data_IF_294189023963
#
_entry.id   IF_294189023963
#
_cell.length_a   1.000
_cell.length_b   1.000
_cell.length_c   1.000
_cell.angle_alpha   90.00
_cell.angle_beta   90.00
_cell.angle_gamma   90.00
#
_symmetry.space_group_name_H-M   'P 1'
#
loop_
_entity.id
_entity.type
_entity.pdbx_description
1 polymer ?
#
# COMPACT_ATOMS: atom_id res chain seq x y z
N UNK A 1 -39.96 -27.34 20.67
CA UNK A 1 -39.82 -27.15 19.15
C UNK A 1 -38.72 -26.25 18.97
N UNK A 2 -37.59 -26.64 18.83
CA UNK A 2 -36.06 -25.58 18.22
C UNK A 2 -36.50 -25.40 17.28
N UNK A 3 -36.23 -23.66 16.76
CA UNK A 3 -35.89 -23.48 15.33
C UNK A 3 -34.30 -23.01 15.53
N UNK A 4 -33.25 -23.92 15.58
CA UNK A 4 -32.20 -23.38 15.17
C UNK A 4 -31.52 -22.36 14.13
N UNK A 5 -31.37 -21.25 14.43
CA UNK A 5 -30.85 -20.20 13.24
C UNK A 5 -29.75 -20.47 12.36
N UNK A 6 -29.47 -21.11 11.58
CA UNK A 6 -28.13 -21.34 11.08
C UNK A 6 -27.43 -19.82 10.75
N UNK A 7 -26.68 -19.55 11.33
CA UNK A 7 -26.16 -17.92 11.28
C UNK A 7 -25.01 -19.26 9.78
N UNK A 8 -24.73 -18.78 8.33
CA UNK A 8 -24.13 -18.86 7.36
C UNK A 8 -23.15 -18.08 7.84
N UNK A 9 -21.83 -18.24 8.13
CA UNK A 9 -20.92 -17.31 8.47
C UNK A 9 -19.78 -17.40 6.80
N UNK A 10 -20.66 -16.68 5.67
CA UNK A 10 -19.47 -17.29 4.51
C UNK A 10 -18.58 -16.29 4.57
N UNK A 11 -17.34 -17.02 4.95
CA UNK A 11 -16.16 -16.25 4.88
C UNK A 11 -15.46 -16.28 3.59
N UNK A 12 -15.88 -15.49 2.16
CA UNK A 12 -15.26 -15.62 0.97
C UNK A 12 -13.94 -15.03 1.17
N UNK A 13 -12.79 -15.67 1.36
CA UNK A 13 -11.50 -15.33 0.95
C UNK A 13 -11.42 -15.54 -0.73
N UNK A 14 -11.54 -14.21 -1.52
CA UNK A 14 -11.70 -14.15 -2.54
C UNK A 14 -10.13 -13.44 -2.99
N UNK A 15 -9.18 -15.20 -2.84
CA UNK A 15 -7.79 -14.34 -3.58
C UNK A 15 -7.19 -14.03 -4.87
N UNK A 16 -7.57 -12.98 -5.19
CA UNK A 16 -7.42 -12.93 -6.55
C UNK A 16 -5.85 -12.48 -7.05
N UNK A 17 -5.43 -13.26 -7.70
CA UNK A 17 -4.04 -13.53 -7.79
C UNK A 17 -3.46 -13.16 -9.28
N UNK A 18 -3.14 -11.76 -9.72
CA UNK A 18 -2.27 -11.12 -10.17
C UNK A 18 -1.14 -12.29 -10.97
N UNK A 19 -0.62 -12.61 -11.83
CA UNK A 19 0.61 -13.23 -12.55
C UNK A 19 0.53 -12.90 -13.49
N UNK A 20 1.62 -12.23 -13.84
CA UNK A 20 2.02 -11.82 -15.16
C UNK A 20 3.23 -12.81 -16.00
N UNK A 21 3.57 -13.46 -16.60
CA UNK A 21 4.65 -14.34 -16.84
C UNK A 21 5.25 -13.69 -18.45
N UNK A 22 6.40 -13.27 -17.97
CA UNK A 22 7.39 -12.72 -19.14
C UNK A 22 8.84 -13.26 -19.80
N UNK A 23 8.88 -13.91 -20.70
CA UNK A 23 9.64 -14.04 -21.49
C UNK A 23 10.67 -13.61 -21.83
N UNK A 24 12.19 -13.25 -21.13
CA UNK A 24 13.31 -12.65 -22.19
C UNK A 24 14.11 -13.56 -22.50
N UNK A 25 14.78 -13.42 -24.30
CA UNK A 25 15.29 -14.31 -25.25
C UNK A 25 17.44 -13.72 -24.92
N UNK A 26 17.82 -14.72 -24.24
CA UNK A 26 19.18 -14.39 -24.62
C UNK A 26 19.92 -13.10 -25.37
N UNK A 27 20.39 -12.09 -25.14
CA UNK A 27 21.27 -11.26 -25.95
C UNK A 27 20.16 -9.82 -25.83
N UNK A 28 19.09 -9.71 -24.93
CA UNK A 28 18.26 -8.40 -25.48
C UNK A 28 17.85 -8.15 -23.62
N UNK A 29 18.24 -7.71 -22.90
CA UNK A 29 18.20 -7.13 -21.49
C UNK A 29 17.22 -5.97 -21.65
N UNK A 30 17.26 -4.92 -22.54
CA UNK A 30 16.63 -4.12 -23.00
C UNK A 30 15.21 -4.08 -23.40
N UNK A 31 14.59 -4.89 -23.43
CA UNK A 31 13.14 -5.22 -24.12
C UNK A 31 11.81 -4.36 -23.41
N UNK A 32 11.60 -5.47 -22.13
CA UNK A 32 10.29 -5.43 -21.18
C UNK A 32 10.55 -4.31 -19.89
N UNK A 33 10.01 -3.33 -19.62
CA UNK A 33 9.57 -2.83 -18.44
C UNK A 33 9.26 -3.83 -17.46
N UNK A 34 9.94 -3.38 -16.05
CA UNK A 34 9.90 -4.28 -14.75
C UNK A 34 8.99 -3.82 -13.57
N UNK A 35 8.06 -4.54 -13.36
CA UNK A 35 7.48 -4.50 -12.28
C UNK A 35 8.30 -4.12 -10.91
N UNK A 36 7.79 -3.16 -10.04
CA UNK A 36 8.73 -2.71 -9.03
C UNK A 36 7.88 -2.21 -8.18
N UNK A 37 6.89 -2.39 -7.87
CA UNK A 37 6.05 -2.38 -7.15
C UNK A 37 4.12 -1.68 -7.05
N UNK A 38 3.89 -1.01 -6.41
CA UNK A 38 1.98 -0.65 -6.37
C UNK A 38 2.25 1.03 -5.99
N UNK A 39 0.74 1.17 -6.64
CA UNK A 39 0.57 2.65 -6.56
C UNK A 39 -1.30 2.16 -5.73
N UNK A 40 -1.28 2.09 -4.67
CA UNK A 40 -2.85 1.75 -3.94
C UNK A 40 -3.41 3.01 -4.31
N UNK A 41 -4.92 2.72 -4.78
CA UNK A 41 -5.98 4.09 -4.86
C UNK A 41 -7.21 3.83 -4.16
N UNK A 42 -8.03 4.72 -3.94
CA UNK A 42 -9.54 4.24 -3.30
C UNK A 42 -10.46 3.90 -4.25
N UNK A 43 -10.08 4.39 -5.51
CA UNK A 43 -11.18 4.03 -6.85
C UNK A 43 -9.70 3.65 -7.78
N UNK A 44 -10.29 3.06 -9.18
CA UNK A 44 -10.01 2.50 -10.05
C UNK A 44 -9.66 3.43 -10.83
N UNK A 45 -8.08 3.19 -11.53
CA UNK A 45 -8.09 4.26 -12.37
C UNK A 45 -8.32 3.65 -13.69
N UNK A 46 -8.90 5.00 -14.47
CA UNK A 46 -9.62 4.59 -16.15
C UNK A 46 -8.49 5.27 -16.54
N UNK A 47 -7.88 4.74 -16.80
CA UNK A 47 -6.54 4.72 -18.31
C UNK A 47 -6.82 3.95 -19.16
N UNK A 48 -8.31 4.08 -19.53
CA UNK A 48 -8.49 3.02 -21.27
C UNK A 48 -8.48 4.60 -21.94
N UNK A 49 -7.72 4.32 -22.96
CA UNK A 49 -7.92 5.21 -24.33
C UNK A 49 -8.95 4.98 -25.25
N UNK A 50 -10.03 5.44 -24.78
CA UNK A 50 -11.75 5.13 -25.20
C UNK A 50 -11.53 5.71 -26.31
N UNK A 51 -10.75 6.59 -26.97
CA UNK A 51 -11.13 7.80 -28.08
C UNK A 51 -10.48 6.88 -29.45
N UNK A 52 -9.46 6.36 -28.96
CA UNK A 52 -8.55 5.53 -29.85
C UNK A 52 -8.91 4.63 -30.07
N UNK A 53 -9.24 3.34 -29.28
CA UNK A 53 -10.40 2.64 -29.54
C UNK A 53 -11.31 2.60 -30.05
N UNK A 54 -12.06 3.59 -30.29
CA UNK A 54 -13.45 3.81 -31.17
C UNK A 54 -13.22 4.45 -32.47
N UNK A 55 -12.11 4.95 -32.34
CA UNK A 55 -11.33 5.37 -33.70
C UNK A 55 -11.00 4.65 -34.42
N UNK A 56 -10.44 3.46 -34.10
CA UNK A 56 -9.82 2.05 -34.92
C UNK A 56 -11.40 1.03 -35.02
N UNK A 57 -12.03 0.88 -34.16
CA UNK A 57 -12.80 0.39 -34.38
C UNK A 57 -14.73 0.84 -34.55
N UNK A 58 -14.16 1.61 -35.33
CA UNK A 58 -15.61 2.40 -35.96
C UNK A 58 -16.37 1.53 -36.82
N UNK A 59 -16.04 1.47 -37.48
CA UNK A 59 -16.76 0.44 -38.69
C UNK A 59 -17.02 -0.88 -38.32
N UNK A 60 -16.43 -1.47 -37.42
CA UNK A 60 -16.95 -2.58 -36.51
C UNK A 60 -18.59 -2.20 -35.60
N UNK A 61 -17.88 -0.89 -34.46
CA UNK A 61 -18.96 -0.23 -34.11
C UNK A 61 -20.48 -0.28 -34.51
N UNK A 62 -20.22 0.81 -35.88
CA UNK A 62 -21.56 0.85 -36.74
C UNK A 62 -22.11 0.07 -37.15
N UNK A 63 -21.45 -1.07 -37.80
CA UNK A 63 -21.86 -2.03 -38.50
C UNK A 63 -22.29 -3.33 -37.70
N UNK A 64 -22.21 -3.23 -35.95
CA UNK A 64 -22.81 -4.55 -35.28
C UNK A 64 -21.69 -5.73 -35.52
N UNK A 65 -20.61 -5.47 -35.68
CA UNK A 65 -19.54 -6.74 -35.22
C UNK A 65 -18.96 -6.79 -34.26
N UNK A 66 -18.42 -7.96 -33.74
CA UNK A 66 -18.02 -8.00 -32.65
C UNK A 66 -16.31 -7.09 -32.42
N UNK A 67 -16.39 -6.64 -31.00
CA UNK A 67 -15.18 -6.23 -30.60
C UNK A 67 -14.62 -6.22 -29.56
N UNK A 68 -13.79 -6.68 -29.20
CA UNK A 68 -12.83 -7.10 -28.03
C UNK A 68 -12.44 -6.05 -27.67
N UNK A 69 -12.29 -5.97 -26.19
CA UNK A 69 -11.34 -4.64 -25.64
C UNK A 69 -9.81 -5.03 -25.24
N UNK A 70 -9.00 -4.33 -26.22
CA UNK A 70 -7.55 -4.42 -26.11
C UNK A 70 -6.39 -4.04 -25.33
N UNK A 71 -5.69 -4.38 -24.48
CA UNK A 71 -4.79 -3.80 -23.53
C UNK A 71 -3.91 -2.92 -23.77
N UNK A 72 -3.71 -2.94 -25.70
CA UNK A 72 -3.08 -1.60 -26.68
C UNK A 72 -3.30 -0.12 -26.07
N UNK A 73 -4.40 -0.34 -25.70
CA UNK A 73 -5.58 1.08 -25.24
C UNK A 73 -5.59 1.44 -23.63
N UNK A 74 -4.76 0.36 -23.14
CA UNK A 74 -4.32 0.87 -21.38
C UNK A 74 -3.55 1.79 -21.50
N UNK A 75 -3.40 2.90 -20.93
CA UNK A 75 -2.57 3.83 -20.93
C UNK A 75 -1.52 3.70 -19.60
N UNK A 76 -0.90 4.72 -19.63
CA UNK A 76 0.20 5.02 -18.81
C UNK A 76 0.67 6.55 -18.62
N UNK A 77 0.52 6.25 -17.17
CA UNK A 77 0.84 7.26 -16.00
C UNK A 77 1.82 7.28 -15.88
N UNK A 78 3.04 8.58 -16.03
CA UNK A 78 4.22 8.32 -16.01
C UNK A 78 4.87 9.53 -14.49
N UNK A 79 5.35 8.85 -13.47
CA UNK A 79 5.59 9.29 -12.40
C UNK A 79 6.74 10.45 -12.61
N UNK A 80 6.43 11.72 -12.18
CA UNK A 80 7.77 12.83 -11.91
C UNK A 80 8.48 12.56 -10.12
N UNK A 81 9.47 12.44 -10.52
CA UNK A 81 10.75 13.07 -8.94
C UNK A 81 10.42 14.07 -8.49
N UNK A 82 9.91 13.81 -6.97
CA UNK A 82 10.02 15.13 -6.06
C UNK A 82 11.30 15.74 -6.55
N UNK A 83 11.23 17.07 -6.72
CA UNK A 83 12.59 18.34 -6.51
C UNK A 83 12.89 18.22 -4.91
N UNK A 84 11.71 18.17 -4.14
CA UNK A 84 12.35 18.48 -2.74
C UNK A 84 12.78 16.96 -1.85
N UNK A 85 12.29 15.68 -2.45
CA UNK A 85 13.29 14.59 -2.12
C UNK A 85 13.22 13.71 -3.10
N UNK A 86 14.56 13.23 -3.47
CA UNK A 86 14.53 12.86 -4.90
C UNK A 86 14.61 10.75 -4.84
N UNK A 87 14.38 10.68 -3.75
CA UNK A 87 13.61 9.41 -3.50
C UNK A 87 12.14 9.28 -3.99
N UNK A 88 11.45 10.20 -3.59
CA UNK A 88 9.68 10.26 -3.92
C UNK A 88 9.01 9.90 -5.68
N UNK A 89 8.24 9.40 -5.92
CA UNK A 89 7.23 9.68 -7.26
C UNK A 89 6.24 9.79 -6.96
N UNK A 90 6.10 11.01 -7.55
CA UNK A 90 4.53 11.74 -7.79
C UNK A 90 3.97 11.56 -8.87
N UNK A 91 2.33 11.27 -8.79
CA UNK A 91 1.47 11.17 -10.19
C UNK A 91 1.01 12.16 -9.78
N UNK A 92 1.27 13.27 -10.25
CA UNK A 92 0.38 14.60 -9.96
C UNK A 92 -1.04 14.62 -10.06
N UNK A 93 -1.61 13.75 -11.22
CA UNK A 93 -3.18 14.02 -11.75
C UNK A 93 -4.03 12.75 -10.31
N UNK A 94 -3.28 12.08 -9.54
CA UNK A 94 -3.69 10.56 -8.47
C UNK A 94 -3.38 11.18 -7.04
N UNK A 95 -4.75 10.50 -6.36
CA UNK A 95 -3.98 10.53 -5.45
C UNK A 95 -4.06 9.06 -5.06
N UNK A 96 -3.12 8.42 -4.32
CA UNK A 96 -2.86 7.11 -3.56
C UNK A 96 -1.43 6.93 -2.59
N UNK A 97 -1.45 5.46 -2.35
CA UNK A 97 0.06 5.33 -1.53
C UNK A 97 0.76 4.22 -2.54
N UNK A 98 1.90 5.11 -2.76
CA UNK A 98 2.99 4.28 -3.24
C UNK A 98 3.75 3.40 -2.70
N UNK A 99 4.25 2.17 -3.07
CA UNK A 99 4.95 1.18 -2.30
C UNK A 99 5.70 0.40 -3.39
N UNK A 100 7.13 0.99 -3.32
CA UNK A 100 7.73 0.36 -4.87
C UNK A 100 9.61 0.35 -3.74
N UNK A 101 10.27 -0.74 -4.70
CA UNK A 101 11.66 -1.11 -4.93
C UNK A 101 12.27 -1.21 -6.05
N UNK A 102 12.44 -0.24 -6.70
CA UNK A 102 13.13 -0.38 -8.51
C UNK A 102 14.51 -0.64 -7.95
N UNK A 103 15.15 -1.17 -8.84
CA UNK A 103 16.51 -1.64 -9.66
C UNK A 103 16.77 -1.71 -10.76
N UNK A 104 17.48 -0.49 -11.10
CA UNK A 104 17.38 -0.68 -12.89
C UNK A 104 19.22 0.18 -13.35
N UNK A 105 20.01 -0.53 -14.33
CA UNK A 105 20.52 -0.12 -14.81
C UNK A 105 20.50 0.99 -15.79
N UNK A 106 21.28 2.22 -15.69
CA UNK A 106 21.24 3.44 -16.99
C UNK A 106 22.81 3.24 -17.18
N UNK A 107 23.41 3.59 -18.17
CA UNK A 107 24.32 4.06 -18.72
C UNK A 107 25.37 3.14 -18.31
N UNK A 108 25.64 1.88 -18.00
CA UNK A 108 26.31 1.21 -17.09
C UNK A 108 26.50 1.60 -15.56
N UNK A 109 25.35 2.60 -15.33
CA UNK A 109 25.35 2.61 -13.46
C UNK A 109 24.47 2.22 -12.94
N UNK A 110 24.88 1.48 -12.05
CA UNK A 110 22.99 1.07 -11.22
C UNK A 110 22.49 1.86 -10.27
N UNK A 111 20.91 1.91 -10.70
CA UNK A 111 19.99 2.78 -9.83
C UNK A 111 19.11 2.24 -8.92
N UNK A 112 19.15 2.54 -7.92
CA UNK A 112 17.91 1.98 -6.86
C UNK A 112 17.49 2.82 -6.41
N UNK A 113 16.01 2.25 -5.96
CA UNK A 113 14.61 3.62 -5.42
C UNK A 113 13.68 2.62 -4.55
N UNK A 114 14.17 2.97 -3.09
CA UNK A 114 12.80 2.82 -2.38
C UNK A 114 11.85 3.43 -1.70
N UNK A 115 10.39 3.70 -2.66
CA UNK A 115 10.03 4.25 -2.14
C UNK A 115 8.58 3.89 -1.51
N UNK A 116 7.98 4.14 -0.47
CA UNK A 116 7.00 3.97 0.40
C UNK A 116 6.75 5.62 1.02
N UNK A 117 5.39 5.93 0.92
CA UNK A 117 4.41 6.49 0.90
C UNK A 117 4.03 6.25 2.78
N UNK A 118 3.65 7.52 3.72
CA UNK A 118 3.73 7.05 4.88
C UNK A 118 2.97 6.75 5.77
N UNK A 119 1.72 6.18 4.54
CA UNK A 119 0.74 5.54 4.74
C UNK A 119 1.02 3.46 4.85
N UNK A 120 1.95 3.36 4.20
CA UNK A 120 2.38 2.05 4.22
C UNK A 120 3.59 1.80 6.02
N UNK A 121 2.69 0.67 6.24
CA UNK A 121 3.35 0.18 7.83
C UNK A 121 4.15 -1.23 7.61
N UNK A 122 4.33 -1.42 8.70
CA UNK A 122 5.25 -3.22 9.03
C UNK A 122 5.76 -3.62 7.39
N UNK A 123 6.72 -2.69 7.07
CA UNK A 123 7.73 -3.45 5.56
C UNK A 123 8.33 -4.10 5.98
N UNK A 124 8.42 -5.39 4.82
CA UNK A 124 9.52 -6.48 5.06
C UNK A 124 9.30 -6.53 3.58
N UNK A 125 10.59 -6.51 3.19
CA UNK A 125 11.47 -6.36 1.97
C UNK A 125 12.23 -8.06 2.18
N UNK A 126 12.09 -8.93 1.14
CA UNK A 126 12.74 -9.86 1.07
C UNK A 126 13.79 -10.37 -0.25
N UNK A 127 14.83 -11.10 -0.20
CA UNK A 127 15.36 -11.26 -1.06
C UNK A 127 15.74 -13.08 -1.49
N UNK A 128 15.66 -14.05 -2.05
CA UNK A 128 15.80 -15.34 -2.44
C UNK A 128 16.20 -15.45 -3.52
N UNK A 129 16.72 -17.07 -3.63
CA UNK A 129 17.32 -17.42 -5.14
C UNK A 129 16.24 -17.55 -6.27
N UNK A 130 15.17 -16.92 -6.09
CA UNK A 130 13.63 -17.67 -7.14
C UNK A 130 13.53 -15.61 -7.14
N UNK A 131 13.66 -14.81 -6.23
CA UNK A 131 13.67 -13.21 -7.23
C UNK A 131 13.60 -12.01 -5.57
N UNK A 132 12.84 -11.42 -5.68
CA UNK A 132 12.43 -10.33 -4.74
C UNK A 132 11.29 -10.39 -4.17
N UNK A 133 10.92 -10.00 -3.13
CA UNK A 133 9.58 -9.62 -2.82
C UNK A 133 9.56 -8.46 -2.00
N UNK A 134 8.40 -7.06 -2.24
CA UNK A 134 8.06 -6.67 -1.28
C UNK A 134 7.08 -6.24 -0.07
N UNK A 135 6.48 -6.35 1.20
CA UNK A 135 5.03 -6.80 1.61
C UNK A 135 4.79 -5.20 2.39
N UNK A 136 3.85 -5.17 2.96
CA UNK A 136 3.40 -3.91 3.60
C UNK A 136 1.65 -3.70 4.07
N UNK A 137 1.63 -3.05 4.82
CA UNK A 137 0.02 -2.75 5.58
C UNK A 137 -0.46 -1.30 5.44
N UNK A 138 -1.28 -1.18 4.82
CA UNK A 138 -2.19 -0.13 4.55
C UNK A 138 -3.62 0.03 5.77
N UNK A 139 -2.78 0.84 6.57
CA UNK A 139 -4.65 0.85 7.38
C UNK A 139 -5.38 2.10 6.89
N UNK A 140 -6.73 1.09 6.81
CA UNK A 140 -7.73 1.79 5.94
C UNK A 140 -8.71 2.61 7.34
N UNK A 141 -9.92 3.32 6.83
CA UNK A 141 -11.00 3.69 7.58
C UNK A 141 -12.07 2.46 7.89
N UNK A 142 -12.61 2.07 9.50
CA UNK A 142 -13.49 1.70 9.70
C UNK A 142 -14.43 2.11 8.97
N UNK A 143 -15.05 1.85 7.70
CA UNK A 143 -16.21 2.19 7.04
C UNK A 143 -17.07 1.00 6.41
N UNK A 144 -18.10 1.10 6.41
CA UNK A 144 -19.28 -0.01 5.92
C UNK A 144 -18.44 -0.82 4.40
N UNK A 145 -17.76 -0.05 4.07
CA UNK A 145 -17.42 -0.53 2.58
C UNK A 145 -16.08 0.16 2.45
N UNK A 146 -14.81 -0.99 2.37
CA UNK A 146 -13.30 -0.29 2.11
C UNK A 146 -13.28 -0.88 0.72
N UNK A 147 -12.83 0.13 -0.14
CA UNK A 147 -12.11 -0.04 -1.08
C UNK A 147 -10.74 -0.10 -1.37
N UNK A 148 -9.99 -1.17 -2.09
CA UNK A 148 -8.62 -0.90 -2.88
C UNK A 148 -8.82 -1.14 -4.05
N UNK A 149 -7.69 -0.47 -4.71
CA UNK A 149 -7.14 -0.81 -5.98
C UNK A 149 -5.35 -0.92 -6.23
N UNK A 150 -5.16 -2.18 -6.54
CA UNK A 150 -3.87 -2.24 -6.53
C UNK A 150 -3.14 -1.88 -7.97
N UNK A 151 -2.83 -1.13 -8.35
CA UNK A 151 -2.02 -0.11 -9.55
C UNK A 151 -0.96 -1.23 -9.81
N UNK A 152 -0.48 -1.63 -10.52
CA UNK A 152 1.13 -2.32 -10.86
C UNK A 152 2.21 -1.05 -11.50
N UNK A 153 3.18 -0.61 -10.44
CA UNK A 153 4.01 0.06 -11.09
C UNK A 153 5.05 -0.38 -11.82
N UNK A 154 5.57 -0.43 -12.87
CA UNK A 154 6.96 -0.36 -13.47
C UNK A 154 8.00 0.44 -13.65
N UNK A 155 8.91 0.01 -13.63
CA UNK A 155 10.21 0.93 -14.76
C UNK A 155 10.70 0.73 -16.02
N UNK A 156 10.75 1.60 -16.52
CA UNK A 156 11.50 1.22 -18.28
C UNK A 156 13.17 1.28 -17.98
N UNK A 157 13.56 0.61 -19.29
CA UNK A 157 14.95 0.45 -19.58
C UNK A 157 15.74 1.81 -19.16
N UNK A 158 14.98 3.09 -19.63
CA UNK A 158 15.84 4.46 -19.52
C UNK A 158 15.38 4.70 -17.89
N UNK A 159 14.79 3.95 -17.00
CA UNK A 159 14.20 4.43 -15.53
C UNK A 159 13.11 5.06 -15.42
N UNK A 160 12.28 5.10 -16.01
CA UNK A 160 11.16 5.92 -16.13
C UNK A 160 10.20 4.98 -15.40
N UNK A 161 9.50 5.42 -14.28
CA UNK A 161 8.46 4.81 -13.36
C UNK A 161 7.06 5.37 -13.68
N UNK A 162 6.56 4.14 -14.07
CA UNK A 162 4.65 4.46 -14.61
C UNK A 162 3.70 3.39 -13.68
N UNK A 163 2.76 4.22 -13.24
CA UNK A 163 1.71 3.24 -12.81
C UNK A 163 0.24 2.46 -14.11
N UNK A 164 -0.44 1.48 -14.27
CA UNK A 164 -1.16 0.86 -15.34
C UNK A 164 -2.42 0.80 -14.52
N UNK A 165 -3.46 0.73 -14.76
CA UNK A 165 -4.74 0.27 -14.13
C UNK A 165 -4.32 -1.22 -13.55
N UNK A 166 -5.25 -1.22 -12.34
CA UNK A 166 -4.77 -2.38 -11.76
C UNK A 166 -6.19 -2.98 -11.31
N UNK A 167 -6.04 -4.16 -10.54
CA UNK A 167 -7.34 -4.73 -10.07
C UNK A 167 -7.84 -4.72 -8.58
N UNK A 168 -9.10 -4.00 -8.34
CA UNK A 168 -9.75 -3.85 -6.71
C UNK A 168 -10.37 -4.78 -6.00
N UNK A 169 -10.52 -4.64 -5.19
CA UNK A 169 -11.19 -5.39 -4.11
C UNK A 169 -12.12 -4.02 -3.46
N UNK A 170 -13.04 -4.67 -2.82
CA UNK A 170 -14.11 -4.26 -2.28
C UNK A 170 -14.23 -5.53 -0.65
N UNK A 171 -13.92 -4.75 0.43
CA UNK A 171 -14.32 -5.28 1.83
C UNK A 171 -15.34 -4.43 2.74
N UNK A 172 -16.23 -5.15 2.77
CA UNK A 172 -17.74 -4.58 3.33
C UNK A 172 -18.27 -5.63 3.99
N UNK A 173 -18.85 -5.34 5.54
CA UNK A 173 -20.20 -5.95 6.11
C UNK A 173 -21.54 -4.85 6.38
N UNK A 174 -22.54 -5.54 6.45
CA UNK A 174 -23.68 -4.41 6.34
C UNK A 174 -23.70 -3.56 7.77
N UNK A 175 -22.65 -4.15 8.76
CA UNK A 175 -22.56 -3.36 10.14
C UNK A 175 -20.70 -2.52 10.01
N UNK A 176 -20.05 -2.44 8.95
CA UNK A 176 -18.90 -1.96 9.81
C UNK A 176 -17.94 -2.91 10.55
N UNK A 177 -17.57 -3.88 9.74
CA UNK A 177 -16.78 -5.26 10.45
C UNK A 177 -15.36 -5.14 10.16
N UNK A 178 -14.37 -5.03 11.16
CA UNK A 178 -13.28 -5.03 11.12
C UNK A 178 -12.91 -6.37 10.72
N UNK A 179 -12.04 -5.83 9.25
CA UNK A 179 -11.45 -6.88 8.63
C UNK A 179 -10.17 -6.37 8.29
N UNK A 180 -9.63 -7.63 7.83
CA UNK A 180 -8.29 -7.75 7.02
C UNK A 180 -8.52 -8.13 5.75
N UNK A 181 -7.70 -7.82 4.83
CA UNK A 181 -6.73 -8.85 3.43
C UNK A 181 -6.05 -8.67 2.82
N UNK A 182 -5.29 -9.77 2.47
CA UNK A 182 -3.73 -9.25 1.40
C UNK A 182 -4.39 -8.97 0.02
N UNK A 183 -3.43 -8.49 -0.80
CA UNK A 183 -3.54 -8.21 -2.19
C UNK A 183 -2.00 -8.50 -2.64
N UNK A 184 -1.86 -9.32 -3.73
CA UNK A 184 -1.11 -9.80 -4.11
C UNK A 184 -0.83 -9.34 -5.95
N UNK A 185 0.63 -9.13 -6.46
CA UNK A 185 0.82 -9.06 -7.61
C UNK A 185 2.12 -9.45 -7.56
N UNK A 186 2.47 -10.60 -9.02
CA UNK A 186 3.64 -10.83 -8.91
C UNK A 186 3.82 -10.95 -10.56
N UNK A 187 5.09 -10.84 -11.01
CA UNK A 187 5.91 -10.92 -11.98
C UNK A 187 7.01 -12.04 -12.21
N UNK A 188 6.62 -12.70 -13.23
CA UNK A 188 7.86 -13.80 -13.23
C UNK A 188 8.62 -13.42 -14.47
N UNK A 189 10.06 -13.49 -14.70
CA UNK A 189 11.12 -13.05 -15.82
C UNK A 189 12.13 -14.30 -15.95
N UNK A 190 11.48 -15.00 -17.29
CA UNK A 190 12.50 -16.01 -17.57
C UNK A 190 13.91 -15.40 -18.10
N UNK A 191 15.34 -15.76 -17.62
CA UNK A 191 16.05 -15.67 -17.78
C UNK A 191 17.06 -16.55 -19.01
N UNK A 192 17.04 -16.37 -20.43
CA UNK A 192 17.98 -17.79 -20.54
C UNK A 192 19.48 -16.90 -20.94
N UNK A 193 20.22 -17.63 -20.48
CA UNK A 193 22.05 -17.50 -20.40
C UNK A 193 22.21 -18.82 -21.20
N UNK A 194 22.62 -18.45 -22.69
CA UNK A 194 23.06 -19.51 -23.69
C UNK A 194 22.29 -21.02 -23.01
N UNK A 195 22.42 -21.98 -22.75
CA UNK A 195 21.80 -23.48 -22.64
C UNK A 195 21.27 -23.59 -21.58
N UNK A 196 21.06 -22.42 -20.49
CA UNK A 196 20.33 -22.24 -19.14
C UNK A 196 19.30 -21.34 -18.68
N UNK A 197 18.30 -21.80 -18.35
CA UNK A 197 17.07 -21.16 -18.20
C UNK A 197 16.97 -20.60 -16.54
N UNK A 198 16.87 -19.47 -16.20
CA UNK A 198 16.24 -19.41 -14.69
C UNK A 198 15.38 -18.30 -15.09
N UNK A 199 14.65 -18.35 -13.62
CA UNK A 199 13.37 -17.42 -13.31
C UNK A 199 13.29 -16.64 -12.33
N UNK A 200 13.38 -15.05 -12.32
CA UNK A 200 13.45 -13.66 -11.39
C UNK A 200 12.23 -13.60 -11.34
N UNK A 201 11.63 -13.69 -10.00
CA UNK A 201 10.46 -13.18 -9.19
C UNK A 201 10.34 -12.16 -8.80
N UNK A 202 8.98 -10.92 -9.16
CA UNK A 202 8.91 -10.06 -8.27
C UNK A 202 7.46 -10.21 -7.88
N UNK A 203 8.01 -10.18 -6.29
CA UNK A 203 6.39 -9.90 -5.60
C UNK A 203 6.19 -8.97 -4.88
N UNK A 204 4.83 -8.70 -4.64
CA UNK A 204 4.27 -7.23 -3.93
C UNK A 204 2.98 -7.94 -3.41
N UNK A 205 3.29 -7.64 -1.90
CA UNK A 205 2.01 -8.24 -1.01
C UNK A 205 1.50 -6.72 -0.54
N UNK A 206 0.33 -6.05 -0.64
CA UNK A 206 -0.45 -5.47 0.48
C UNK A 206 -1.35 -5.62 1.34
N UNK A 207 -0.80 -5.46 2.16
CA UNK A 207 -2.64 -5.78 4.14
C UNK A 207 -3.42 -4.80 3.94
N UNK A 208 -4.30 -4.20 3.70
CA UNK A 208 -5.54 -3.78 3.82
C UNK A 208 -6.09 -4.10 5.31
N UNK A 209 -5.89 -3.15 6.54
CA UNK A 209 -6.24 -3.65 7.94
C UNK A 209 -7.20 -2.35 7.98
N UNK A 210 -8.74 -2.66 8.78
CA UNK A 210 -9.42 -1.46 9.13
C UNK A 210 -9.16 -0.96 10.35
N UNK A 211 -8.97 0.25 10.70
CA UNK A 211 -9.01 0.73 12.05
C UNK A 211 -9.85 1.71 12.02
N UNK A 212 -10.36 2.08 13.51
CA UNK A 212 -11.40 2.78 14.45
C UNK A 212 -10.40 4.21 13.83
N UNK A 213 -11.67 5.72 13.54
CA UNK A 213 -10.91 6.78 13.31
C UNK A 213 -10.16 7.04 14.59
N UNK A 214 -9.19 8.45 14.31
CA UNK A 214 -8.36 8.45 15.66
C UNK A 214 -8.74 10.19 15.75
N UNK A 215 -9.09 10.22 16.86
CA UNK A 215 -8.89 12.08 17.42
C UNK A 215 -7.88 12.66 17.83
N UNK A 216 -7.40 12.08 18.49
CA UNK A 216 -5.88 12.18 19.30
C UNK A 216 -5.14 11.00 20.19
N UNK A 217 -3.72 11.22 20.04
CA UNK A 217 -3.33 9.83 21.17
C UNK A 217 -3.16 11.13 22.46
N UNK A 218 -2.58 10.29 23.37
CA UNK A 218 -2.00 10.79 24.95
C UNK A 218 -1.37 10.01 25.23
N UNK A 219 0.08 10.16 25.27
CA UNK A 219 1.29 9.42 25.53
C UNK A 219 1.62 9.58 27.49
N UNK A 220 0.81 9.13 28.15
CA UNK A 220 1.19 8.72 29.52
C UNK A 220 2.64 8.41 30.19
N UNK A 221 3.55 9.07 30.49
CA UNK A 221 4.71 8.84 31.29
C UNK A 221 4.15 8.22 32.43
N UNK A 222 4.56 7.10 33.34
CA UNK A 222 4.26 6.15 34.55
C UNK A 222 5.38 6.52 35.34
N UNK A 223 5.79 6.34 36.60
CA UNK A 223 6.62 5.87 37.53
C UNK A 223 6.58 4.31 38.31
N UNK A 224 7.56 4.05 39.38
CA UNK A 224 7.51 2.80 39.83
C UNK A 224 6.34 2.51 40.33
N UNK A 225 5.15 3.71 40.77
CA UNK A 225 4.00 3.41 41.38
C UNK A 225 2.61 3.27 40.88
N UNK A 226 3.12 3.23 39.57
CA UNK A 226 2.09 3.26 38.78
C UNK A 226 1.26 5.07 38.85
N UNK A 227 2.16 5.86 39.37
CA UNK A 227 1.37 7.54 39.49
C UNK A 227 1.44 7.76 38.16
N UNK A 228 0.82 8.61 37.21
CA UNK A 228 1.35 9.55 35.82
C UNK A 228 1.85 10.82 36.13
N UNK A 229 3.25 10.64 35.84
CA UNK A 229 4.46 11.65 35.96
C UNK A 229 4.05 13.18 34.97
N UNK A 230 3.76 12.33 33.71
CA UNK A 230 3.04 13.24 32.71
C UNK A 230 2.36 12.96 31.95
N UNK A 231 1.58 13.81 31.04
CA UNK A 231 0.06 13.65 30.02
C UNK A 231 0.50 14.24 28.73
N UNK A 232 1.14 13.97 27.74
CA UNK A 232 0.64 14.90 26.51
C UNK A 232 -0.09 14.09 25.53
N UNK A 233 -0.55 15.31 24.56
CA UNK A 233 -1.55 14.96 23.78
C UNK A 233 -1.07 15.03 22.20
N UNK A 234 -1.13 14.32 21.45
CA UNK A 234 -0.66 14.13 19.73
C UNK A 234 -1.81 14.54 19.11
N UNK A 235 -1.92 15.27 18.69
CA UNK A 235 -3.00 15.84 17.06
C UNK A 235 -2.44 15.68 15.61
N UNK A 236 -3.18 15.23 14.90
CA UNK A 236 -2.63 15.32 13.67
C UNK A 236 -2.26 16.04 12.98
N UNK A 237 -2.38 17.44 13.50
CA UNK A 237 -2.09 18.89 12.75
C UNK A 237 -0.85 19.08 13.60
N UNK A 238 -0.11 18.81 14.65
CA UNK A 238 0.80 18.91 15.86
C UNK A 238 1.11 17.49 15.92
N UNK A 239 2.11 16.95 15.12
CA UNK A 239 2.64 15.73 15.37
C UNK A 239 4.19 16.03 15.34
N UNK A 240 4.63 15.53 16.97
CA UNK A 240 6.01 15.99 17.17
C UNK A 240 6.92 15.20 16.77
N UNK A 241 8.24 15.61 16.38
CA UNK A 241 8.91 14.76 15.88
C UNK A 241 10.03 13.86 17.17
N UNK A 242 9.97 14.26 18.52
CA UNK A 242 10.50 13.56 19.59
C UNK A 242 9.73 14.02 20.89
N UNK A 243 9.43 13.33 21.59
CA UNK A 243 8.85 13.45 23.23
C UNK A 243 10.12 13.09 24.46
N UNK A 244 10.95 14.15 24.96
CA UNK A 244 11.26 14.31 26.39
C UNK A 244 10.86 13.06 27.11
N UNK A 245 11.34 12.31 27.70
CA UNK A 245 11.01 11.27 28.62
C UNK A 245 11.84 11.75 29.85
N UNK A 246 10.75 11.87 31.12
CA UNK A 246 11.30 12.41 32.31
C UNK A 246 12.21 11.14 33.04
N UNK A 247 13.38 11.64 33.69
CA UNK A 247 14.09 10.46 34.65
C UNK A 247 13.18 9.95 35.61
N UNK A 248 12.20 9.86 36.13
CA UNK A 248 10.73 9.16 36.97
C UNK A 248 10.45 8.49 36.17
N UNK A 249 10.41 8.18 34.45
CA UNK A 249 9.55 7.41 34.03
C UNK A 249 9.79 5.76 34.30
N UNK A 250 9.26 4.78 34.17
CA UNK A 250 9.51 3.62 34.60
C UNK A 250 8.35 2.73 32.95
N UNK A 251 7.39 3.13 32.93
CA UNK A 251 6.98 3.17 31.80
C UNK A 251 5.86 3.55 31.25
N UNK A 252 5.32 3.69 29.75
CA UNK A 252 4.30 4.60 29.02
C UNK A 252 3.37 4.34 29.01
N UNK A 253 2.32 4.61 28.94
CA UNK A 253 1.06 4.12 28.44
C UNK A 253 0.94 4.79 27.12
N UNK A 254 0.88 4.40 25.68
CA UNK A 254 0.23 5.23 24.54
C UNK A 254 -1.75 4.68 24.60
N UNK A 255 -2.39 5.79 25.25
CA UNK A 255 -4.02 5.95 24.76
C UNK A 255 -4.54 6.33 23.31
N UNK A 256 -4.89 5.55 22.48
CA UNK A 256 -5.64 6.08 20.98
C UNK A 256 -6.89 6.40 21.35
N UNK A 257 -7.61 7.79 21.44
CA UNK A 257 -8.62 8.35 21.38
C UNK A 257 -9.44 8.71 20.09
N UNK A 258 -10.78 7.90 19.98
CA UNK A 258 -11.46 8.20 18.87
C UNK A 258 -12.79 7.81 18.87
N UNK A 259 -13.50 7.34 17.93
CA UNK A 259 -14.77 6.96 17.79
C UNK A 259 -14.53 5.53 16.72
N UNK A 260 -15.44 4.35 17.52
CA UNK A 260 -15.80 3.28 16.13
C UNK A 260 -16.71 4.00 15.35
N UNK A 261 -17.03 2.49 14.09
CA UNK A 261 -17.66 3.07 13.15
C UNK A 261 -19.09 3.63 13.57
N UNK A 262 -19.82 3.46 14.64
CA UNK A 262 -21.03 3.72 15.27
C UNK A 262 -20.71 5.15 15.43
N UNK A 263 -19.88 6.07 15.79
CA UNK A 263 -19.41 7.05 16.41
C UNK A 263 -19.45 7.04 17.70
N UNK A 264 -19.14 5.87 18.51
CA UNK A 264 -19.11 5.62 19.79
C UNK A 264 -17.80 6.02 20.70
N UNK A 265 -17.51 6.45 21.26
CA UNK A 265 -16.20 6.88 21.98
C UNK A 265 -15.37 5.66 22.22
N UNK A 266 -14.29 5.59 21.53
CA UNK A 266 -13.45 4.85 21.90
C UNK A 266 -11.85 4.67 22.31
N UNK A 267 -11.00 4.26 23.28
CA UNK A 267 -10.45 4.37 23.85
C UNK A 267 -9.30 2.88 24.18
N UNK A 268 -8.19 3.24 22.55
CA UNK A 268 -7.50 1.83 22.85
C UNK A 268 -6.14 2.05 23.49
N UNK A 269 -5.76 1.23 24.75
CA UNK A 269 -4.36 1.09 25.18
C UNK A 269 -3.18 0.52 24.83
N UNK A 270 -1.93 1.10 24.47
CA UNK A 270 -0.12 0.13 24.29
C UNK A 270 0.50 0.40 25.65
N UNK A 271 0.86 -0.98 26.12
CA UNK A 271 2.07 -0.39 26.80
C UNK A 271 3.56 0.25 26.03
N UNK A 272 3.98 1.02 26.36
CA UNK A 272 5.24 1.40 25.63
C UNK A 272 7.01 1.11 26.53
N UNK A 273 7.18 0.31 26.52
CA UNK A 273 8.42 -0.40 27.34
C UNK A 273 9.70 -0.66 26.46
N UNK A 274 11.05 -0.05 26.80
CA UNK A 274 11.87 -0.26 26.03
C UNK A 274 12.41 0.21 24.91
N UNK A 275 11.43 0.90 24.20
CA UNK A 275 11.51 1.33 22.99
C UNK A 275 12.18 2.85 22.41
N UNK A 276 12.83 3.00 21.39
CA UNK A 276 13.35 4.20 21.19
C UNK A 276 12.56 5.26 20.80
N UNK A 277 11.49 4.84 20.28
CA UNK A 277 10.13 5.18 19.26
C UNK A 277 9.11 4.73 19.37
N UNK A 278 7.47 5.55 19.15
CA UNK A 278 6.46 4.60 18.80
C UNK A 278 5.80 5.12 17.74
N UNK A 279 4.67 4.66 17.13
CA UNK A 279 4.12 5.09 15.69
C UNK A 279 2.92 5.76 16.38
N UNK A 280 2.17 6.90 15.63
CA UNK A 280 0.66 7.01 15.99
C UNK A 280 0.30 6.90 14.63
N UNK A 281 -1.07 6.95 14.10
CA UNK A 281 -1.65 7.17 13.17
C UNK A 281 -3.09 7.60 13.02
N UNK A 282 -2.80 8.50 11.81
CA UNK A 282 -3.98 9.55 11.47
C UNK A 282 -4.37 9.49 10.32
N UNK A 283 -5.85 9.42 10.32
CA UNK A 283 -6.70 9.70 9.17
C UNK A 283 -6.51 10.94 8.14
N UNK A 284 -5.92 11.11 7.38
CA UNK A 284 -6.19 13.01 6.74
C UNK A 284 -7.15 13.04 5.49
N UNK A 285 -6.90 13.47 4.23
CA UNK A 285 -8.15 13.94 3.22
C UNK A 285 -8.18 12.57 2.78
N UNK A 286 -7.29 11.09 2.69
CA UNK A 286 -7.24 9.96 2.22
C UNK A 286 -8.25 9.02 3.35
N UNK A 287 -8.79 7.81 3.26
CA UNK A 287 -9.24 6.86 3.56
C UNK A 287 -8.05 5.78 4.05
N UNK A 288 -6.96 5.82 3.68
CA UNK A 288 -6.02 5.25 4.21
C UNK A 288 -4.89 6.11 5.28
N UNK A 289 -4.60 5.85 6.48
CA UNK A 289 -4.03 6.26 7.43
C UNK A 289 -2.66 6.75 7.12
N UNK A 290 -2.15 7.96 7.73
CA UNK A 290 -0.53 8.10 7.38
C UNK A 290 0.11 7.81 8.74
N UNK A 291 1.23 6.85 8.80
CA UNK A 291 1.91 6.75 9.89
C UNK A 291 3.04 7.87 10.25
N UNK A 292 3.31 8.07 11.45
CA UNK A 292 4.23 9.30 11.79
C UNK A 292 4.88 8.35 13.42
N UNK A 293 6.07 8.51 12.91
CA UNK A 293 7.39 8.08 14.12
C UNK A 293 7.79 8.85 14.67
N UNK A 294 7.81 8.94 16.27
CA UNK A 294 7.86 9.94 17.37
C UNK A 294 8.94 9.21 18.31
N UNK A 295 9.76 10.12 18.31
CA UNK A 295 11.30 9.35 19.37
C UNK A 295 11.00 9.81 20.19
N UNK A 296 11.63 9.07 21.06
CA UNK A 296 11.82 8.96 22.74
C UNK A 296 13.19 9.42 22.85
N UNK A 297 13.22 10.52 23.46
CA UNK A 297 14.72 11.39 23.69
C UNK A 297 14.48 11.17 25.04
N UNK A 298 15.18 9.80 25.81
CA UNK A 298 15.86 8.96 27.17
C UNK A 298 17.17 9.57 27.97
#
# INVERSE_FOLDING_TARGET
>A
MNKNIIACLVLISIIFSGCQLAVVEAGNPNGEDKLVGVFVTEEYLDLYDFEAFASENNNKLIHGGEVVLDSKYEGRVYGTISENNPNDVIFEDYEGVLFIDASYEKHGENYSRVGSSNQVTQIHISVDDDGKGIEGTILAKNEPVISAVLNPVYVTVEGEIYVTSGSGISMGDEYGGGGSMSMFLSENRTIREGNSESTESFKVKINIESTNDVEHYVLKQMDDNDDQVIAEKIYSNDVPSSIEVSDKTKYMILEKIGVDHEGNPLVERKIINDEEYFYVYFFNESAFAEGYSILLDI
#
